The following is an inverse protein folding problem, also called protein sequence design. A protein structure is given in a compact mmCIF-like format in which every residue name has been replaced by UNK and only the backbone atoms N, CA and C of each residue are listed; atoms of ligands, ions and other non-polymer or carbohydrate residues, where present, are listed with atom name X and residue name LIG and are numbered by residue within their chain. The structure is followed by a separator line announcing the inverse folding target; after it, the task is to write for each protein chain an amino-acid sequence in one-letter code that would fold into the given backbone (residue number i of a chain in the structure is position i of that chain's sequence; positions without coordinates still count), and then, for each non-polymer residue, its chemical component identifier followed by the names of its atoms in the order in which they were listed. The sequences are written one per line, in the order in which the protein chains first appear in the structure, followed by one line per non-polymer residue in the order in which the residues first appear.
data_IF_281722283178
#
_entry.id   IF_281722283178
#
_cell.length_a   1.000
_cell.length_b   1.000
_cell.length_c   1.000
_cell.angle_alpha   90.00
_cell.angle_beta   90.00
_cell.angle_gamma   90.00
#
_symmetry.space_group_name_H-M   'P 1'
#
loop_
_entity.id
_entity.type
_entity.pdbx_description
1 polymer ?
#
# COMPACT_ATOMS: atom_id res chain seq x y z
N UNK A 1 -2.57 5.47 -24.13
CA UNK A 1 -1.62 6.01 -22.51
C UNK A 1 -0.22 5.74 -22.51
N UNK A 2 0.22 6.66 -22.36
CA UNK A 2 1.82 6.43 -21.75
C UNK A 2 2.07 5.84 -20.74
N UNK A 3 3.62 5.22 -20.68
CA UNK A 3 4.24 4.27 -19.57
C UNK A 3 3.98 5.01 -18.35
N UNK A 4 4.19 5.94 -18.40
CA UNK A 4 4.19 7.03 -16.98
C UNK A 4 2.83 6.90 -16.36
N UNK A 5 1.65 7.89 -17.30
CA UNK A 5 0.12 7.79 -17.03
C UNK A 5 -0.07 6.02 -16.66
N UNK A 6 0.49 5.13 -16.77
CA UNK A 6 0.45 3.54 -16.48
C UNK A 6 0.72 3.48 -14.78
N UNK A 7 1.88 3.97 -15.09
CA UNK A 7 2.85 4.09 -13.44
C UNK A 7 1.95 5.16 -12.50
N UNK A 8 1.75 5.89 -12.97
CA UNK A 8 1.27 6.73 -12.25
C UNK A 8 -0.14 6.33 -11.48
N UNK A 9 -1.40 5.54 -12.28
CA UNK A 9 -2.19 5.10 -11.74
C UNK A 9 -2.30 4.02 -11.18
N UNK A 10 -0.84 3.14 -11.12
CA UNK A 10 -0.57 1.97 -10.14
C UNK A 10 -0.58 2.69 -8.59
N UNK A 11 0.41 3.82 -9.01
CA UNK A 11 1.11 4.04 -7.75
C UNK A 11 -0.38 4.62 -6.84
N UNK A 12 -1.38 5.35 -7.48
CA UNK A 12 -2.56 5.75 -7.24
C UNK A 12 -3.29 4.81 -6.47
N UNK A 13 -3.36 3.31 -7.09
CA UNK A 13 -4.12 2.17 -6.66
C UNK A 13 -3.29 2.15 -5.37
N UNK A 14 -1.95 1.67 -5.79
CA UNK A 14 -1.34 0.84 -3.72
C UNK A 14 -1.42 2.19 -3.05
N UNK A 15 -1.30 3.41 -3.20
CA UNK A 15 -1.57 4.24 -1.97
C UNK A 15 -3.24 4.10 -1.30
N UNK A 16 -4.26 4.38 -2.37
CA UNK A 16 -5.28 3.48 -1.99
C UNK A 16 -5.97 2.83 -0.95
N UNK A 17 -4.72 1.49 -1.34
CA UNK A 17 -4.95 0.40 -0.73
C UNK A 17 -4.28 1.02 0.67
N UNK A 18 -3.09 1.18 0.47
CA UNK A 18 -2.27 1.49 1.79
C UNK A 18 -3.47 1.74 2.59
N UNK A 19 -4.12 3.51 2.40
CA UNK A 19 -5.05 4.07 3.24
C UNK A 19 -5.68 2.75 3.88
N UNK A 20 -6.53 2.25 3.09
CA UNK A 20 -7.14 1.11 3.38
C UNK A 20 -7.31 -0.02 4.68
N UNK A 21 -5.88 -0.37 4.52
CA UNK A 21 -5.07 -1.07 5.13
C UNK A 21 -4.85 -0.33 6.05
N UNK A 22 -3.87 0.64 6.21
CA UNK A 22 -4.35 1.57 7.88
C UNK A 22 -5.52 2.14 8.29
N UNK A 23 -6.38 2.35 7.87
CA UNK A 23 -8.09 2.13 8.98
C UNK A 23 -8.39 1.04 9.12
N UNK A 24 -8.49 -0.20 8.38
CA UNK A 24 -8.23 -1.74 8.73
C UNK A 24 -7.10 -1.62 10.38
N UNK A 25 -6.17 -1.47 9.96
CA UNK A 25 -5.54 -1.55 11.42
C UNK A 25 -5.80 -1.19 12.85
N UNK A 26 -6.02 0.02 12.37
CA UNK A 26 -6.59 1.52 13.38
C UNK A 26 -7.84 0.72 14.49
N UNK A 27 -8.83 -0.39 13.55
CA UNK A 27 -10.13 -0.76 14.36
C UNK A 27 -9.60 -2.08 14.85
N UNK A 28 -8.20 -3.05 14.43
CA UNK A 28 -7.93 -4.32 14.86
C UNK A 28 -6.92 -4.01 16.30
N UNK A 29 -7.83 -5.22 17.11
CA UNK A 29 -7.35 -5.84 18.25
C UNK A 29 -6.29 -6.69 18.41
N UNK A 30 -6.35 -7.94 17.40
CA UNK A 30 -5.49 -9.03 17.44
C UNK A 30 -4.16 -8.21 16.81
N UNK A 31 -2.87 -8.65 17.46
CA UNK A 31 -1.60 -7.95 17.47
C UNK A 31 -0.95 -9.05 16.23
N UNK A 32 -1.50 -10.05 16.07
CA UNK A 32 -1.05 -10.73 15.19
C UNK A 32 -1.32 -10.34 13.65
N UNK A 33 -2.80 -10.53 13.59
CA UNK A 33 -3.42 -9.62 12.53
C UNK A 33 -2.93 -8.41 12.24
N UNK A 34 -2.57 -7.44 13.08
CA UNK A 34 -1.92 -5.79 12.94
C UNK A 34 -0.64 -6.05 12.33
N UNK A 35 0.17 -7.01 12.69
CA UNK A 35 1.59 -7.47 12.34
C UNK A 35 1.38 -7.80 10.59
N UNK A 36 0.74 -8.39 10.38
CA UNK A 36 0.44 -8.77 9.06
C UNK A 36 -0.10 -7.72 8.17
N UNK A 37 -0.57 -6.88 8.94
CA UNK A 37 -1.20 -5.71 7.73
C UNK A 37 -0.19 -4.82 7.66
N UNK A 38 0.43 -4.65 9.23
CA UNK A 38 1.89 -3.79 8.69
C UNK A 38 3.00 -4.25 7.74
N UNK A 39 3.33 -5.23 7.53
CA UNK A 39 3.96 -5.76 6.62
C UNK A 39 3.88 -5.88 5.33
N UNK A 40 2.27 -6.10 5.24
CA UNK A 40 1.41 -5.78 3.96
C UNK A 40 1.82 -4.08 3.40
N UNK A 41 1.53 -3.51 4.31
CA UNK A 41 1.29 -1.90 4.09
C UNK A 41 3.31 -1.67 3.14
N UNK A 42 4.40 -2.52 4.40
CA UNK A 42 5.82 -2.22 4.13
C UNK A 42 6.08 -1.94 2.62
N UNK A 43 5.44 -3.61 2.01
CA UNK A 43 5.61 -4.10 0.81
C UNK A 43 4.66 -3.20 -0.14
N UNK A 44 3.79 -2.74 0.06
CA UNK A 44 3.14 -1.97 -1.11
C UNK A 44 3.90 -0.67 -1.02
N UNK A 45 4.53 0.19 -0.40
CA UNK A 45 5.38 1.19 -0.19
C UNK A 45 6.79 0.94 -0.68
N UNK A 46 7.43 -0.28 -0.87
CA UNK A 46 8.45 -0.59 -1.31
C UNK A 46 7.90 -0.80 -2.90
N UNK A 47 7.13 -1.32 -3.39
CA UNK A 47 6.68 -1.54 -4.65
C UNK A 47 6.31 0.08 -5.04
N UNK A 48 5.77 1.05 -4.74
CA UNK A 48 5.62 2.39 -4.81
C UNK A 48 6.99 3.23 -5.16
N UNK A 49 7.79 2.98 -3.98
CA UNK A 49 8.82 3.39 -4.58
C UNK A 49 10.02 2.43 -5.52
N UNK A 50 9.64 1.48 -6.15
CA UNK A 50 10.30 1.02 -7.15
C UNK A 50 9.99 1.53 -8.53
N UNK A 51 8.76 2.13 -8.67
CA UNK A 51 7.76 2.58 -9.51
C UNK A 51 8.15 4.18 -9.70
N UNK A 52 8.68 4.34 -8.29
CA UNK A 52 9.22 6.04 -8.60
C UNK A 52 10.65 5.89 -9.05
N UNK A 53 11.47 4.72 -9.08
CA UNK A 53 12.80 5.10 -9.23
C UNK A 53 12.91 4.88 -11.44
#
# INVERSE_FOLDING_TARGET
MTTEEVIQMRIRSLQREIDDLERTKAVMVNETARKAINLHIVNLRREIRRLEE
#
